data_IF_149718617970
#
_entry.id   IF_149718617970
#
_cell.length_a   1.000
_cell.length_b   1.000
_cell.length_c   1.000
_cell.angle_alpha   90.00
_cell.angle_beta   90.00
_cell.angle_gamma   90.00
#
_symmetry.space_group_name_H-M   'P 1'
#
loop_
_entity.id
_entity.type
_entity.pdbx_description
1 polymer ?
#
# COMPACT_ATOMS: atom_id res chain seq x y z
N UNK A 1 27.42 -9.71 -40.58
CA UNK A 1 27.52 -8.80 -39.63
C UNK A 1 28.61 -7.87 -39.72
N UNK A 2 29.43 -7.54 -40.94
CA UNK A 2 30.45 -6.54 -41.27
C UNK A 2 29.20 -4.95 -42.06
N UNK A 3 28.37 -5.45 -42.78
CA UNK A 3 27.18 -4.40 -43.47
C UNK A 3 26.14 -3.75 -42.11
N UNK A 4 25.64 -4.41 -41.21
CA UNK A 4 24.93 -4.31 -40.06
C UNK A 4 25.97 -3.05 -39.68
N UNK A 5 27.16 -3.09 -39.20
CA UNK A 5 27.76 -2.36 -38.00
C UNK A 5 28.34 -1.11 -38.87
N UNK A 6 28.70 -1.25 -40.35
CA UNK A 6 28.78 -0.08 -41.02
C UNK A 6 27.54 0.54 -41.06
N UNK A 7 26.51 0.13 -41.84
CA UNK A 7 25.34 0.82 -42.03
C UNK A 7 24.77 1.46 -40.64
N UNK A 8 25.16 0.69 -39.07
CA UNK A 8 24.99 1.43 -37.84
C UNK A 8 26.07 2.35 -37.67
N UNK A 9 27.21 2.47 -38.34
CA UNK A 9 27.76 3.72 -38.03
C UNK A 9 27.83 4.81 -38.81
N UNK A 10 27.38 4.06 -40.38
CA UNK A 10 26.71 5.93 -41.14
C UNK A 10 25.26 6.15 -40.81
N UNK A 11 24.51 5.71 -40.14
CA UNK A 11 23.19 5.98 -39.12
C UNK A 11 23.63 7.07 -37.88
N UNK A 12 24.63 6.59 -36.91
CA UNK A 12 25.01 7.31 -36.13
C UNK A 12 25.82 8.55 -36.35
N UNK A 13 26.33 8.69 -37.30
CA UNK A 13 27.12 9.53 -37.92
C UNK A 13 26.54 10.82 -38.42
N UNK A 14 25.31 10.24 -38.93
CA UNK A 14 24.42 11.84 -39.36
C UNK A 14 23.92 12.51 -38.10
N UNK A 15 24.00 11.93 -36.88
CA UNK A 15 23.42 12.52 -35.19
C UNK A 15 25.00 13.74 -35.19
N UNK A 16 26.00 13.11 -35.42
CA UNK A 16 27.06 14.10 -34.95
C UNK A 16 26.67 15.39 -36.06
N UNK A 17 26.31 15.68 -37.16
CA UNK A 17 26.03 16.77 -37.74
C UNK A 17 24.99 17.21 -37.70
N UNK A 18 23.82 16.50 -36.98
CA UNK A 18 22.34 16.71 -37.05
C UNK A 18 22.09 16.85 -35.29
N UNK A 19 22.77 17.89 -34.45
CA UNK A 19 22.26 17.84 -32.88
C UNK A 19 21.23 18.31 -32.77
N UNK A 20 20.46 19.20 -33.44
CA UNK A 20 18.98 19.62 -32.80
C UNK A 20 17.77 18.18 -33.40
N UNK A 21 18.25 17.59 -34.03
CA UNK A 21 17.68 16.14 -34.48
C UNK A 21 17.27 15.40 -33.46
N UNK A 22 18.97 15.12 -33.03
CA UNK A 22 19.58 14.06 -32.17
C UNK A 22 18.61 14.60 -30.79
N UNK A 23 18.77 15.99 -30.69
CA UNK A 23 18.36 16.43 -29.22
C UNK A 23 16.40 16.51 -29.34
N UNK A 24 16.19 16.39 -30.07
CA UNK A 24 14.39 16.32 -30.60
C UNK A 24 14.01 14.80 -30.24
N UNK A 25 14.51 14.08 -30.48
CA UNK A 25 14.19 12.37 -30.42
C UNK A 25 14.37 12.17 -28.79
N UNK A 26 15.23 12.78 -28.66
CA UNK A 26 15.74 12.26 -27.21
C UNK A 26 14.39 12.81 -26.38
N UNK A 27 14.43 13.98 -26.53
CA UNK A 27 13.61 15.07 -25.70
C UNK A 27 12.35 14.30 -25.38
N UNK A 28 11.71 13.38 -26.59
CA UNK A 28 10.60 12.98 -27.36
C UNK A 28 10.15 11.71 -26.76
N UNK A 29 11.28 10.63 -26.93
CA UNK A 29 11.47 9.44 -26.06
C UNK A 29 11.48 9.54 -24.30
N UNK A 30 12.38 10.55 -24.04
CA UNK A 30 12.44 11.07 -22.71
C UNK A 30 10.95 11.50 -22.02
N UNK A 31 10.26 12.49 -22.80
CA UNK A 31 9.37 12.77 -22.37
C UNK A 31 7.99 11.71 -22.39
N UNK A 32 8.07 11.31 -23.33
CA UNK A 32 6.98 9.48 -23.69
C UNK A 32 7.43 8.66 -21.98
N UNK A 33 8.39 8.64 -21.61
CA UNK A 33 8.54 7.31 -20.40
C UNK A 33 8.92 8.45 -19.08
N UNK A 34 8.57 9.50 -19.34
CA UNK A 34 8.61 10.22 -17.96
C UNK A 34 7.37 10.70 -17.67
N UNK A 35 6.23 10.67 -18.76
CA UNK A 35 4.93 10.82 -18.57
C UNK A 35 4.06 9.06 -17.84
N UNK A 36 5.07 7.94 -18.80
CA UNK A 36 4.75 7.08 -18.12
C UNK A 36 4.81 6.36 -16.64
N UNK A 37 6.15 6.71 -16.69
CA UNK A 37 6.50 6.45 -14.98
C UNK A 37 6.24 7.29 -13.50
N UNK A 38 5.86 8.84 -14.22
CA UNK A 38 5.00 9.55 -13.67
C UNK A 38 3.68 9.30 -13.11
N UNK A 39 3.07 8.59 -14.16
CA UNK A 39 1.88 8.20 -13.98
C UNK A 39 1.42 7.15 -13.14
N UNK A 40 2.42 6.35 -13.21
CA UNK A 40 2.52 5.26 -12.75
C UNK A 40 3.05 4.99 -11.26
N UNK A 41 3.70 5.99 -10.98
CA UNK A 41 3.79 6.93 -9.51
C UNK A 41 3.50 7.44 -8.57
N UNK A 42 2.45 7.88 -9.53
CA UNK A 42 1.13 8.64 -8.72
C UNK A 42 -0.17 7.42 -8.94
N UNK A 43 -0.14 7.03 -9.39
CA UNK A 43 -1.18 6.00 -9.10
C UNK A 43 -1.02 4.67 -8.19
N UNK A 44 0.20 4.27 -8.06
CA UNK A 44 0.69 3.55 -6.69
C UNK A 44 0.64 3.74 -5.96
N UNK A 45 1.18 5.22 -5.63
CA UNK A 45 1.06 6.40 -4.77
C UNK A 45 -0.63 6.37 -4.25
N UNK A 46 -1.29 6.16 -5.08
CA UNK A 46 -2.99 6.88 -4.79
C UNK A 46 -3.65 5.54 -4.27
N UNK A 47 -2.97 4.28 -4.85
CA UNK A 47 -3.59 3.21 -4.60
C UNK A 47 -3.16 2.77 -3.09
N UNK A 48 -2.06 2.95 -2.56
CA UNK A 48 -1.44 2.76 -0.78
C UNK A 48 -2.14 4.02 -0.11
N UNK A 49 -2.08 4.95 -0.60
CA UNK A 49 -2.89 6.25 0.52
C UNK A 49 -4.30 5.75 0.64
N UNK A 50 -4.96 5.36 -0.80
CA UNK A 50 -6.59 4.81 -0.40
C UNK A 50 -6.74 3.23 0.35
N UNK A 51 -5.87 2.60 0.17
CA UNK A 51 -6.03 1.34 0.70
C UNK A 51 -5.24 1.72 2.71
N UNK A 52 -4.62 2.76 2.91
CA UNK A 52 -4.30 3.10 4.00
C UNK A 52 -5.61 3.56 4.39
N UNK A 53 -6.20 4.77 3.84
CA UNK A 53 -7.73 5.25 4.43
C UNK A 53 -8.83 3.84 4.83
N UNK A 54 -8.83 3.31 3.52
CA UNK A 54 -10.06 2.60 3.20
C UNK A 54 -9.74 1.48 4.53
N UNK A 55 -8.77 0.62 5.47
CA UNK A 55 -8.12 0.37 6.03
C UNK A 55 -8.64 0.77 7.86
N UNK A 56 -9.06 2.21 7.39
CA UNK A 56 -9.09 2.72 8.84
C UNK A 56 -10.84 3.27 9.23
N UNK A 57 -11.27 3.00 7.84
CA UNK A 57 -12.59 3.16 7.50
C UNK A 57 -13.71 1.82 7.44
N UNK A 58 -13.02 0.80 6.93
CA UNK A 58 -13.65 -0.70 6.71
C UNK A 58 -13.31 -1.07 8.56
N UNK A 59 -14.76 -0.89 8.88
CA UNK A 59 -14.66 -2.03 10.44
C UNK A 59 -14.53 -3.03 9.76
N UNK A 60 -14.22 -4.44 10.68
CA UNK A 60 -13.40 -5.54 10.54
C UNK A 60 -14.40 -6.08 9.71
N UNK A 61 -13.96 -7.08 8.88
CA UNK A 61 -14.14 -7.78 7.81
C UNK A 61 -14.50 -8.85 8.25
N UNK A 62 -14.36 -9.22 9.07
CA UNK A 62 -14.82 -10.40 9.91
C UNK A 62 -16.20 -10.41 10.87
N UNK A 63 -16.65 -10.93 11.40
CA UNK A 63 -18.02 -10.90 11.83
C UNK A 63 -17.63 -11.16 13.76
N UNK A 64 -18.23 -10.28 14.47
CA UNK A 64 -17.37 -9.73 15.32
C UNK A 64 -19.01 -9.38 16.40
N UNK A 65 -18.51 -10.52 17.66
CA UNK A 65 -19.72 -9.80 19.23
C UNK A 65 -19.61 -8.51 19.60
N UNK A 66 -20.30 -8.00 19.74
CA UNK A 66 -20.25 -6.30 20.36
C UNK A 66 -21.41 -6.14 21.39
N UNK A 67 -21.03 -5.13 22.38
CA UNK A 67 -22.02 -5.42 23.30
C UNK A 67 -23.41 -4.61 22.57
N UNK A 68 -24.24 -5.53 23.35
CA UNK A 68 -25.52 -4.57 23.24
C UNK A 68 -25.54 -3.09 23.79
N UNK A 69 -25.11 -2.94 24.73
CA UNK A 69 -25.26 -1.32 25.27
C UNK A 69 -24.23 -1.18 25.21
N UNK A 70 -23.39 -0.95 24.05
CA UNK A 70 -22.49 -0.40 23.17
C UNK A 70 -21.24 0.09 23.37
N UNK A 71 -20.39 -0.08 24.52
CA UNK A 71 -19.16 0.40 24.57
C UNK A 71 -18.47 -0.90 25.21
N UNK A 72 -18.36 -1.95 26.11
CA UNK A 72 -17.23 -2.83 27.03
C UNK A 72 -17.82 -3.42 27.72
N UNK A 73 -17.70 -4.97 27.30
CA UNK A 73 -18.35 -6.01 28.18
C UNK A 73 -17.02 -6.56 29.04
N UNK A 74 -17.43 -7.37 30.09
CA UNK A 74 -16.46 -8.40 30.92
C UNK A 74 -15.20 -9.36 30.19
N UNK A 75 -14.42 -9.26 30.32
CA UNK A 75 -13.49 -10.78 29.41
C UNK A 75 -13.84 -11.94 30.02
N UNK A 76 -14.81 -12.72 31.26
CA UNK A 76 -15.55 -13.57 31.57
C UNK A 76 -16.29 -13.77 30.16
N UNK A 77 -16.85 -13.62 29.85
CA UNK A 77 -17.60 -13.69 28.28
C UNK A 77 -16.78 -14.26 27.52
N UNK A 78 -15.25 -13.58 26.95
CA UNK A 78 -15.20 -14.13 26.22
C UNK A 78 -14.37 -15.39 26.29
N UNK A 79 -14.00 -15.93 28.26
CA UNK A 79 -13.49 -16.87 28.45
C UNK A 79 -14.45 -18.16 28.19
N UNK A 80 -16.14 -17.82 28.68
CA UNK A 80 -17.06 -18.66 28.51
C UNK A 80 -16.81 -19.23 27.44
N UNK A 81 -16.83 -18.19 25.97
CA UNK A 81 -17.09 -18.50 24.71
C UNK A 81 -16.40 -19.19 24.22
N UNK A 82 -14.98 -19.10 25.11
CA UNK A 82 -13.88 -20.12 24.31
C UNK A 82 -13.64 -21.50 24.84
N UNK A 83 -14.30 -21.75 26.43
CA UNK A 83 -14.49 -22.93 26.87
C UNK A 83 -15.40 -23.78 26.12
N UNK A 84 -16.56 -23.10 25.81
CA UNK A 84 -17.70 -23.52 24.70
C UNK A 84 -17.13 -23.90 23.51
N UNK A 85 -15.77 -23.49 23.07
CA UNK A 85 -14.91 -24.29 21.65
C UNK A 85 -15.35 -23.05 20.58
N UNK A 86 -15.48 -21.60 20.87
CA UNK A 86 -15.77 -20.57 19.86
C UNK A 86 -14.29 -20.13 19.68
N UNK A 87 -14.26 -20.23 18.26
CA UNK A 87 -12.85 -19.32 17.83
C UNK A 87 -13.24 -18.06 17.96
N UNK A 88 -12.48 -17.27 18.96
CA UNK A 88 -12.91 -16.27 18.97
C UNK A 88 -11.75 -15.06 19.63
N UNK A 89 -11.51 -13.91 19.23
CA UNK A 89 -10.11 -12.63 19.51
C UNK A 89 -10.63 -12.03 20.13
N UNK A 90 -10.32 -11.58 21.55
CA UNK A 90 -10.54 -10.21 22.28
C UNK A 90 -9.50 -9.04 21.77
N UNK A 91 -10.84 -8.07 21.39
CA UNK A 91 -9.85 -6.34 20.90
C UNK A 91 -10.56 -5.67 21.97
N UNK A 92 -9.61 -5.13 22.51
CA UNK A 92 -10.11 -3.60 23.29
C UNK A 92 -9.30 -2.38 22.60
N UNK A 93 -10.53 -1.04 22.18
CA UNK A 93 -10.74 0.03 21.87
C UNK A 93 -10.70 1.19 22.59
N UNK A 94 -9.56 1.91 22.19
CA UNK A 94 -9.97 3.25 22.77
C UNK A 94 -9.36 4.38 22.43
N UNK A 95 -9.49 5.78 23.23
CA UNK A 95 -8.49 6.89 22.68
C UNK A 95 -7.54 7.31 23.85
N UNK A 96 -6.63 6.88 23.41
CA UNK A 96 -5.10 7.42 24.26
C UNK A 96 -5.17 8.77 24.25
N UNK A 97 -5.01 9.62 24.42
CA UNK A 97 -4.07 10.84 24.92
C UNK A 97 -2.74 11.30 25.33
N UNK A 98 -1.89 11.56 24.18
CA UNK A 98 -0.99 11.83 24.22
C UNK A 98 -0.01 13.57 24.62
N UNK A 99 1.13 13.85 25.41
CA UNK A 99 1.48 14.97 25.19
C UNK A 99 1.32 15.68 24.18
N UNK A 100 1.10 16.96 24.16
CA UNK A 100 1.30 18.00 23.09
C UNK A 100 0.33 18.99 23.07
N UNK A 101 0.82 20.53 22.28
CA UNK A 101 0.07 21.27 22.08
C UNK A 101 0.02 21.30 20.40
N UNK A 102 -1.70 21.61 19.88
CA UNK A 102 -2.57 21.00 20.63
C UNK A 102 -2.61 19.48 20.86
N UNK A 103 -3.49 19.42 22.32
CA UNK A 103 -3.54 17.66 22.58
C UNK A 103 -3.80 17.09 21.52
N UNK A 104 -3.17 15.68 21.31
CA UNK A 104 -2.95 14.87 20.73
C UNK A 104 -3.60 13.58 20.72
N UNK A 105 -4.72 12.76 20.12
CA UNK A 105 -5.47 11.62 20.31
C UNK A 105 -4.90 10.63 19.16
N UNK A 106 -4.66 9.62 19.58
CA UNK A 106 -4.62 8.08 18.53
C UNK A 106 -5.49 7.50 19.56
N UNK A 107 -6.08 6.43 18.10
CA UNK A 107 -7.12 4.94 18.91
C UNK A 107 -5.78 4.18 18.85
N UNK A 108 -5.70 3.33 20.28
CA UNK A 108 -5.46 2.47 20.59
C UNK A 108 -5.76 1.34 20.58
N UNK A 109 -5.57 0.27 20.24
CA UNK A 109 -6.43 -1.16 19.72
C UNK A 109 -5.13 -2.04 20.40
N UNK A 110 -5.63 -3.01 21.87
CA UNK A 110 -5.12 -4.28 22.03
C UNK A 110 -5.44 -5.43 21.05
N UNK A 111 -4.95 -6.09 21.71
CA UNK A 111 -4.69 -7.72 20.73
C UNK A 111 -4.40 -8.48 21.39
N UNK A 112 -4.96 -9.61 21.18
CA UNK A 112 -4.65 -11.18 21.62
C UNK A 112 -4.02 -11.72 20.60
N UNK A 113 -2.45 -11.77 20.04
CA UNK A 113 -2.12 -12.36 18.53
C UNK A 113 -2.33 -14.03 18.34
N UNK A 114 -2.44 -14.68 19.87
CA UNK A 114 -2.41 -16.09 20.22
C UNK A 114 -3.90 -16.51 19.32
N UNK A 115 -5.00 -15.69 19.42
CA UNK A 115 -6.32 -16.31 19.17
C UNK A 115 -6.99 -15.60 17.97
N UNK A 116 -6.22 -14.65 17.14
CA UNK A 116 -6.41 -14.09 15.70
C UNK A 116 -6.63 -15.22 14.74
N UNK A 117 -7.68 -14.69 14.28
CA UNK A 117 -8.09 -15.42 12.63
C UNK A 117 -6.59 -15.48 11.99
N UNK A 118 -5.96 -16.40 11.38
CA UNK A 118 -5.23 -16.25 10.25
C UNK A 118 -5.42 -15.54 9.06
N UNK A 119 -6.32 -15.12 9.09
CA UNK A 119 -6.82 -14.04 7.78
C UNK A 119 -7.43 -12.85 8.62
N UNK A 120 -6.90 -12.28 9.57
CA UNK A 120 -7.53 -11.38 10.13
C UNK A 120 -6.20 -9.96 9.52
N UNK A 121 -6.96 -9.04 9.12
CA UNK A 121 -6.26 -7.75 9.08
C UNK A 121 -6.86 -6.31 10.44
N UNK A 122 -5.34 -6.29 11.19
CA UNK A 122 -5.94 -5.07 12.04
C UNK A 122 -5.59 -4.04 11.74
N UNK A 123 -6.30 -3.05 11.12
CA UNK A 123 -5.53 -1.42 10.93
C UNK A 123 -4.85 -1.75 9.70
N UNK A 124 -5.02 -2.80 8.88
CA UNK A 124 -4.46 -2.86 7.58
C UNK A 124 -2.69 -4.08 7.91
N UNK A 125 -3.09 -3.88 8.92
CA UNK A 125 -1.63 -4.97 9.84
C UNK A 125 -2.21 -6.74 9.51
N UNK A 126 -1.44 -7.42 8.62
CA UNK A 126 -1.64 -9.36 8.48
C UNK A 126 -0.63 -9.51 10.03
N UNK A 127 -1.17 -10.40 10.80
CA UNK A 127 -0.25 -10.75 11.98
C UNK A 127 0.46 -11.78 11.81
N UNK A 128 0.73 -12.27 10.85
CA UNK A 128 1.46 -13.51 10.11
C UNK A 128 3.38 -13.00 10.54
N UNK A 129 3.70 -12.22 10.79
CA UNK A 129 5.45 -11.82 10.27
C UNK A 129 5.78 -11.14 11.47
N UNK A 130 5.57 -11.63 12.57
CA UNK A 130 6.06 -10.89 13.93
C UNK A 130 6.47 -11.84 14.68
N UNK A 131 7.55 -11.41 15.60
CA UNK A 131 7.92 -11.74 16.82
C UNK A 131 6.98 -11.75 18.08
N UNK A 132 6.36 -12.55 17.99
CA UNK A 132 5.28 -12.31 18.54
C UNK A 132 5.47 -12.77 20.42
N UNK A 133 6.93 -12.84 20.59
CA UNK A 133 7.56 -12.81 22.17
C UNK A 133 7.57 -11.28 22.75
N UNK A 134 8.32 -10.61 21.59
CA UNK A 134 8.81 -9.59 21.77
C UNK A 134 7.42 -8.41 21.92
N UNK A 135 6.66 -9.36 21.04
CA UNK A 135 4.98 -8.22 20.96
C UNK A 135 4.52 -8.30 22.83
N UNK A 136 4.17 -9.63 23.20
CA UNK A 136 3.42 -10.05 24.26
C UNK A 136 4.33 -9.70 25.61
N UNK A 137 5.55 -10.00 25.10
CA UNK A 137 6.62 -9.97 26.63
C UNK A 137 6.72 -8.29 27.46
N UNK A 138 7.34 -8.65 28.04
CA UNK A 138 8.07 -7.33 29.03
C UNK A 138 9.63 -6.94 28.45
N UNK A 139 9.23 -5.11 27.75
CA UNK A 139 8.41 -4.71 28.14
C UNK A 139 7.23 -4.45 27.00
N UNK A 140 7.39 -5.19 26.12
CA UNK A 140 6.03 -5.54 24.82
C UNK A 140 6.84 -4.40 24.01
N UNK A 141 5.59 -4.26 22.90
CA UNK A 141 5.85 -3.67 21.40
C UNK A 141 4.35 -2.71 21.36
N UNK A 142 4.32 -1.92 20.93
CA UNK A 142 3.36 -0.87 20.17
C UNK A 142 3.77 -0.99 18.52
N UNK A 143 3.27 -1.01 17.95
CA UNK A 143 3.16 -1.12 16.84
C UNK A 143 2.52 0.58 15.92
N UNK A 144 2.98 1.28 15.55
CA UNK A 144 2.82 2.19 15.01
C UNK A 144 3.32 3.21 13.47
N UNK A 145 1.89 3.24 12.68
CA UNK A 145 2.85 3.42 11.25
C UNK A 145 3.12 5.05 11.29
N UNK A 146 4.03 5.07 10.26
CA UNK A 146 5.34 5.80 9.98
C UNK A 146 4.26 7.34 9.71
N UNK A 147 3.38 7.65 9.61
CA UNK A 147 2.75 9.04 9.70
C UNK A 147 2.23 9.18 11.25
N UNK A 148 1.86 8.22 11.82
CA UNK A 148 1.40 8.62 13.49
C UNK A 148 2.63 8.81 13.95
N UNK A 149 3.97 7.80 13.65
CA UNK A 149 5.11 8.49 14.39
C UNK A 149 5.65 10.22 13.94
N UNK A 150 5.29 10.34 12.65
CA UNK A 150 5.53 12.04 12.17
C UNK A 150 4.97 13.07 13.07
N UNK A 151 3.29 12.16 13.50
CA UNK A 151 2.32 13.25 14.07
C UNK A 151 2.62 13.19 15.56
N UNK A 152 3.21 12.27 16.35
CA UNK A 152 3.48 11.88 17.16
C UNK A 152 5.36 12.98 17.67
N UNK A 153 5.81 13.32 17.05
CA UNK A 153 7.50 13.79 16.37
C UNK A 153 7.85 12.75 17.59
N UNK A 154 7.79 11.79 17.39
CA UNK A 154 8.88 10.52 18.32
C UNK A 154 9.13 9.82 16.98
N UNK A 155 10.71 9.22 17.70
CA UNK A 155 11.38 8.17 17.11
C UNK A 155 11.38 6.46 16.96
N UNK A 156 10.99 5.52 16.15
CA UNK A 156 11.09 4.40 17.34
C UNK A 156 12.03 3.78 18.13
N UNK A 157 11.76 2.85 19.03
CA UNK A 157 12.34 2.75 20.58
C UNK A 157 12.38 3.61 21.45
N UNK A 158 11.77 5.00 21.33
CA UNK A 158 11.90 6.02 22.39
C UNK A 158 10.70 5.89 23.50
N UNK A 159 11.27 6.20 24.43
CA UNK A 159 10.11 6.17 25.39
C UNK A 159 9.13 6.89 25.59
N UNK A 160 7.91 6.57 25.12
CA UNK A 160 7.09 7.45 25.10
C UNK A 160 5.91 7.69 26.20
N UNK A 161 5.46 8.63 26.79
CA UNK A 161 4.34 8.97 28.20
C UNK A 161 3.07 9.26 27.37
N UNK A 162 2.34 8.59 27.91
CA UNK A 162 0.70 9.05 27.76
C UNK A 162 0.27 10.53 28.64
N UNK A 163 -0.63 11.36 28.31
CA UNK A 163 -1.07 12.31 29.37
C UNK A 163 -1.23 12.22 30.82
N UNK A 164 -1.39 10.98 30.90
CA UNK A 164 -1.39 10.31 32.65
C UNK A 164 0.14 9.98 33.69
N UNK A 165 0.84 10.24 32.31
CA UNK A 165 2.17 9.40 32.70
C UNK A 165 2.68 8.46 32.88
N UNK A 166 1.54 7.14 32.26
CA UNK A 166 2.03 6.03 31.73
C UNK A 166 2.90 5.79 30.49
N UNK A 167 3.78 4.95 31.05
CA UNK A 167 4.82 4.87 30.05
C UNK A 167 4.59 3.51 28.57
N UNK A 168 4.29 4.04 27.31
CA UNK A 168 3.82 3.16 26.11
C UNK A 168 5.09 1.90 26.31
N UNK A 169 4.69 0.76 25.95
CA UNK A 169 5.87 -0.24 25.16
C UNK A 169 6.47 0.65 24.17
N UNK A 170 8.01 0.52 23.76
CA UNK A 170 8.57 0.62 22.29
C UNK A 170 7.72 0.36 21.74
N UNK A 171 8.31 1.74 20.57
CA UNK A 171 7.24 2.01 19.57
C UNK A 171 8.05 1.06 18.47
N UNK A 172 7.77 0.14 17.83
CA UNK A 172 8.18 -0.44 16.58
C UNK A 172 7.19 0.02 15.39
N UNK A 173 7.94 0.78 13.84
CA UNK A 173 7.57 0.89 12.57
C UNK A 173 6.78 -0.20 12.38
N UNK A 174 5.79 0.12 11.82
CA UNK A 174 4.88 -0.78 10.94
C UNK A 174 4.43 0.11 9.79
N UNK A 175 4.86 -0.34 8.34
CA UNK A 175 4.81 0.47 7.00
C UNK A 175 2.70 0.42 6.91
N UNK A 176 2.05 -0.22 7.17
CA UNK A 176 1.38 -0.80 6.52
C UNK A 176 0.00 -0.48 7.18
N UNK A 177 0.90 0.12 8.70
CA UNK A 177 -0.48 0.51 9.88
C UNK A 177 -1.16 1.73 9.41
N UNK A 178 -2.16 2.05 9.79
CA UNK A 178 -3.20 3.05 9.40
C UNK A 178 -2.69 4.13 9.94
N UNK A 179 -2.84 5.69 9.95
CA UNK A 179 -2.55 6.86 10.40
C UNK A 179 -3.71 7.03 11.55
N UNK A 180 -2.45 7.51 12.61
CA UNK A 180 -3.58 7.69 13.76
C UNK A 180 -4.08 6.38 14.90
N UNK A 181 -3.45 5.44 14.50
CA UNK A 181 -3.83 3.81 15.23
C UNK A 181 -2.68 3.85 15.99
N UNK A 182 -2.35 3.04 17.08
CA UNK A 182 -1.24 2.50 17.81
C UNK A 182 -1.81 1.18 18.62
N UNK A 183 -0.91 -0.33 18.10
CA UNK A 183 -1.26 -1.69 18.18
C UNK A 183 -0.90 -1.70 19.34
N UNK A 184 -0.95 -2.61 20.26
CA UNK A 184 -0.35 -3.21 21.30
C UNK A 184 -0.94 -4.45 21.95
N UNK A 185 -0.25 -5.18 22.89
CA UNK A 185 -0.74 -6.16 23.36
C UNK A 185 -2.42 -6.20 24.15
N UNK A 186 -3.33 -6.81 24.35
CA UNK A 186 -4.26 -6.53 25.73
C UNK A 186 -4.23 -6.48 26.48
N UNK A 187 -3.16 -6.84 27.19
CA UNK A 187 -2.71 -6.14 28.65
C UNK A 187 -1.93 -4.92 28.93
N UNK A 188 -1.70 -4.48 27.61
CA UNK A 188 -1.26 -3.35 28.00
C UNK A 188 -1.78 -2.23 27.45
N UNK A 189 -2.93 -2.86 26.61
CA UNK A 189 -3.97 -1.88 26.28
C UNK A 189 -5.06 -1.63 26.81
N UNK A 190 -5.47 -3.15 28.74
CA UNK A 190 -6.26 -2.60 29.45
C UNK A 190 -5.91 -1.78 30.43
N UNK A 191 -4.62 -1.88 30.66
CA UNK A 191 -3.52 -0.48 31.57
C UNK A 191 -3.74 0.55 30.82
N UNK A 192 -3.56 1.23 29.70
CA UNK A 192 -3.36 2.01 29.10
C UNK A 192 -4.81 3.03 29.18
N UNK A 193 -5.85 2.37 29.12
CA UNK A 193 -7.12 2.72 28.97
C UNK A 193 -7.66 2.58 29.99
N UNK A 194 -7.42 2.15 31.39
CA UNK A 194 -7.46 1.92 32.21
C UNK A 194 -8.52 0.93 33.03
N UNK A 195 -8.81 0.29 32.10
CA UNK A 195 -9.86 -1.12 31.50
C UNK A 195 -9.49 -2.39 31.69
N UNK A 196 -8.88 -2.62 33.24
CA UNK A 196 -8.73 -4.14 33.64
C UNK A 196 -10.23 -4.61 33.44
N UNK A 197 -9.75 -5.68 32.72
CA UNK A 197 -10.68 -7.40 32.38
C UNK A 197 -11.97 -6.58 31.49
N UNK A 198 -11.77 -5.66 30.92
CA UNK A 198 -12.93 -5.38 30.13
C UNK A 198 -12.64 -5.53 28.45
N UNK A 199 -13.05 -5.62 27.52
CA UNK A 199 -13.36 -6.02 26.05
C UNK A 199 -13.71 -4.92 25.48
N UNK A 200 -13.77 -4.68 24.70
CA UNK A 200 -14.82 -3.48 23.41
C UNK A 200 -15.60 -4.68 22.54
N UNK A 201 -14.63 -5.62 21.68
CA UNK A 201 -15.89 -6.39 20.66
C UNK A 201 -14.64 -7.85 20.75
N UNK A 202 -15.38 -8.98 20.53
CA UNK A 202 -14.67 -10.48 19.64
C UNK A 202 -14.84 -10.51 18.27
N UNK A 203 -13.08 -10.69 17.75
CA UNK A 203 -13.32 -11.03 16.32
C UNK A 203 -13.87 -12.64 15.95
N UNK A 204 -14.23 -12.78 15.42
CA UNK A 204 -14.77 -14.43 14.95
C UNK A 204 -14.22 -15.29 13.96
N UNK A 205 -13.27 -16.26 14.06
CA UNK A 205 -12.68 -16.53 12.90
C UNK A 205 -14.36 -17.44 12.10
N UNK A 206 -14.80 -18.23 12.69
CA UNK A 206 -15.74 -18.82 12.37
C UNK A 206 -17.23 -18.67 13.64
N UNK A 207 -18.50 -19.09 12.95
CA UNK A 207 -19.36 -19.05 13.78
C UNK A 207 -20.47 -20.33 13.75
N UNK A 208 -19.59 -21.39 14.86
CA UNK A 208 -19.89 -22.73 14.94
C UNK A 208 -21.52 -23.14 15.07
N UNK A 209 -22.56 -21.90 15.39
CA UNK A 209 -23.78 -22.25 15.56
C UNK A 209 -24.42 -21.04 15.85
N UNK A 210 -25.45 -21.27 16.78
CA UNK A 210 -26.31 -19.72 17.69
C UNK A 210 -25.68 -19.69 19.09
N UNK A 211 -25.58 -18.46 19.29
CA UNK A 211 -24.95 -17.66 20.45
C UNK A 211 -26.04 -18.64 21.68
N UNK A 212 -24.96 -18.87 22.68
CA UNK A 212 -25.50 -19.23 23.80
C UNK A 212 -26.41 -17.97 24.81
N UNK A 213 -27.84 -18.35 24.98
CA UNK A 213 -28.88 -17.39 25.58
C UNK A 213 -28.32 -16.96 26.82
N UNK A 214 -27.61 -17.21 27.51
CA UNK A 214 -26.66 -16.58 28.69
C UNK A 214 -25.55 -15.31 27.75
N UNK A 215 -25.08 -15.30 27.06
CA UNK A 215 -24.04 -14.99 26.50
C UNK A 215 -24.97 -13.47 25.15
N UNK A 216 -25.73 -14.25 24.47
CA UNK A 216 -26.82 -13.11 23.79
C UNK A 216 -27.78 -12.09 24.34
N UNK A 217 -27.53 -12.09 26.13
CA UNK A 217 -28.43 -10.84 26.73
C UNK A 217 -27.45 -9.72 27.06
N UNK A 218 -25.92 -10.19 26.82
CA UNK A 218 -25.22 -9.13 26.97
C UNK A 218 -24.49 -8.91 25.44
N UNK A 219 -24.16 -9.66 24.50
CA UNK A 219 -23.69 -9.46 23.71
C UNK A 219 -24.18 -9.88 22.00
N UNK A 220 -24.05 -9.02 21.38
CA UNK A 220 -24.62 -9.30 19.55
C UNK A 220 -24.09 -9.21 18.83
N UNK A 221 -24.49 -10.45 17.95
CA UNK A 221 -23.75 -10.84 16.79
C UNK A 221 -23.49 -9.80 15.65
N UNK A 222 -22.80 -8.87 15.03
CA UNK A 222 -22.67 -8.42 14.07
C UNK A 222 -21.90 -9.28 12.83
N UNK A 223 -22.93 -9.65 12.40
CA UNK A 223 -22.41 -9.98 11.11
C UNK A 223 -21.21 -9.80 10.14
N UNK A 224 -20.82 -10.50 9.47
CA UNK A 224 -19.42 -9.66 8.43
C UNK A 224 -20.52 -8.89 7.60
N UNK A 225 -19.91 -7.85 7.63
CA UNK A 225 -20.09 -6.42 6.79
C UNK A 225 -19.40 -6.79 5.22
N UNK A 226 -20.72 -7.39 4.68
CA UNK A 226 -20.09 -7.54 2.60
C UNK A 226 -20.07 -6.42 2.29
N UNK A 227 -19.05 -4.96 2.90
CA UNK A 227 -19.10 -4.10 2.00
C UNK A 227 -19.28 -4.07 0.67
N UNK A 228 -20.31 -4.79 0.05
CA UNK A 228 -20.49 -4.75 -1.10
C UNK A 228 -20.69 -2.99 -2.02
N UNK A 229 -20.94 -2.44 -0.94
CA UNK A 229 -20.66 -0.45 -1.58
C UNK A 229 -19.69 0.15 -1.81
N UNK A 230 -18.85 -0.38 -0.49
CA UNK A 230 -17.15 0.39 -0.63
C UNK A 230 -16.35 -0.51 -1.06
N UNK A 231 -16.59 -1.81 -1.33
CA UNK A 231 -15.70 -2.53 -2.38
C UNK A 231 -16.31 -2.14 -3.68
N UNK A 232 -17.40 -1.86 -4.52
CA UNK A 232 -18.13 -0.98 -5.43
C UNK A 232 -17.17 -0.05 -5.73
N UNK A 233 -16.86 0.96 -4.90
CA UNK A 233 -16.77 2.61 -4.38
C UNK A 233 -14.99 2.20 -4.90
N UNK A 234 -14.23 1.19 -4.60
CA UNK A 234 -12.86 0.92 -5.03
C UNK A 234 -12.97 0.30 -5.76
N UNK A 235 -13.67 -0.73 -6.25
CA UNK A 235 -13.04 -1.08 -7.82
C UNK A 235 -12.96 -0.49 -9.14
N UNK A 236 -14.79 0.82 -8.67
CA UNK A 236 -14.94 1.86 -9.73
C UNK A 236 -13.28 2.75 -9.38
N UNK A 237 -12.51 3.12 -8.54
CA UNK A 237 -11.33 3.71 -7.94
C UNK A 237 -10.44 3.47 -9.01
N UNK A 238 -9.98 2.09 -8.90
CA UNK A 238 -9.25 1.04 -9.70
C UNK A 238 -9.21 0.89 -10.88
N UNK A 239 -10.92 0.99 -11.40
CA UNK A 239 -10.75 0.93 -12.67
C UNK A 239 -10.40 2.47 -13.23
N UNK A 240 -10.86 3.60 -12.64
CA UNK A 240 -10.41 5.18 -13.18
C UNK A 240 -9.04 5.24 -13.36
N UNK A 241 -8.22 4.55 -12.03
CA UNK A 241 -6.89 4.94 -11.94
C UNK A 241 -5.82 3.84 -12.99
N UNK A 242 -6.30 3.29 -13.55
CA UNK A 242 -6.26 1.88 -14.76
C UNK A 242 -6.31 2.81 -15.87
N UNK A 243 -7.74 3.64 -16.22
CA UNK A 243 -7.95 3.65 -17.59
C UNK A 243 -6.90 5.18 -17.62
N UNK A 244 -6.87 5.81 -16.80
CA UNK A 244 -5.86 6.74 -16.84
C UNK A 244 -4.09 6.69 -16.95
N UNK A 245 -3.46 5.09 -16.67
CA UNK A 245 -2.80 4.79 -16.81
C UNK A 245 -2.99 4.71 -18.29
N UNK A 246 -3.93 3.67 -18.85
CA UNK A 246 -4.03 3.27 -19.98
C UNK A 246 -3.81 5.24 -20.90
N UNK A 247 -4.31 5.46 -20.58
CA UNK A 247 -4.55 6.76 -21.92
C UNK A 247 -3.08 7.46 -21.23
N UNK A 248 -2.65 7.40 -20.22
CA UNK A 248 -0.96 8.01 -20.80
C UNK A 248 -0.27 7.24 -21.44
N UNK A 249 -0.11 5.78 -21.21
CA UNK A 249 0.67 5.17 -21.70
C UNK A 249 0.01 5.18 -23.61
N UNK A 250 -0.80 5.58 -23.94
CA UNK A 250 -1.48 5.86 -25.48
C UNK A 250 -0.84 6.99 -26.04
N UNK A 251 -0.85 8.40 -25.08
CA UNK A 251 -0.25 9.56 -25.18
C UNK A 251 1.15 9.64 -25.17
N UNK A 252 1.88 8.46 -24.57
CA UNK A 252 3.32 8.33 -24.40
C UNK A 252 3.68 7.36 -25.72
N UNK A 253 2.87 6.42 -26.29
CA UNK A 253 3.44 5.75 -27.52
C UNK A 253 2.79 7.02 -28.93
N UNK A 254 1.99 7.73 -28.70
CA UNK A 254 1.66 8.89 -30.02
C UNK A 254 2.54 9.74 -29.57
N UNK A 255 3.03 10.26 -28.94
CA UNK A 255 4.79 11.02 -28.50
C UNK A 255 5.76 10.30 -29.30
N UNK A 256 6.01 9.61 -28.79
CA UNK A 256 7.56 8.28 -29.37
C UNK A 256 6.95 7.76 -30.73
N UNK A 257 5.58 7.71 -31.26
CA UNK A 257 5.34 7.42 -32.79
C UNK A 257 6.12 8.92 -33.14
N UNK A 258 5.10 9.98 -33.21
CA UNK A 258 6.02 11.69 -33.86
C UNK A 258 6.94 11.83 -33.71
N UNK A 259 7.91 11.41 -32.73
CA UNK A 259 9.29 11.90 -32.38
C UNK A 259 10.10 10.86 -33.99
N UNK A 260 9.79 9.47 -33.96
CA UNK A 260 10.59 8.52 -34.43
C UNK A 260 9.84 8.52 -36.09
N UNK A 261 8.70 9.23 -36.29
CA UNK A 261 8.46 9.46 -37.73
C UNK A 261 9.19 10.77 -38.47
N UNK A 262 9.56 11.48 -37.69
CA UNK A 262 9.69 12.82 -37.79
C UNK A 262 11.10 12.38 -37.93
N UNK A 263 11.94 11.28 -37.16
CA UNK A 263 13.39 11.42 -37.22
C UNK A 263 13.61 10.48 -38.82
N UNK A 264 12.70 9.84 -38.97
CA UNK A 264 12.68 9.03 -40.54
C UNK A 264 12.38 10.08 -41.74
N UNK A 265 11.45 10.55 -41.36
CA UNK A 265 11.48 11.26 -42.85
C UNK A 265 12.68 12.47 -43.22
N UNK A 266 13.25 12.86 -41.86
CA UNK A 266 14.11 13.79 -42.01
C UNK A 266 15.37 13.09 -42.67
N UNK A 267 15.64 11.68 -42.48
CA UNK A 267 16.52 10.65 -43.33
C UNK A 267 16.37 9.93 -44.01
N UNK A 268 14.94 10.51 -45.28
CA UNK A 268 15.01 9.88 -46.42
C UNK A 268 15.48 9.72 -47.05
N UNK A 269 16.78 10.51 -47.09
CA UNK A 269 18.12 11.06 -48.27
C UNK A 269 19.00 9.93 -48.11
N UNK A 270 19.34 9.71 -46.71
CA UNK A 270 20.33 8.77 -46.16
C UNK A 270 19.92 7.26 -46.25
N UNK A 271 18.47 6.84 -46.12
CA UNK A 271 18.39 5.60 -46.47
C UNK A 271 18.00 5.29 -47.47
N UNK A 272 17.72 6.23 -48.80
CA UNK A 272 17.67 5.85 -50.15
C UNK A 272 19.17 5.72 -50.78
N UNK A 273 20.22 6.80 -50.23
CA UNK A 273 21.57 6.07 -50.48
C UNK A 273 21.85 4.87 -50.03
N UNK A 274 21.90 4.58 -48.95
CA UNK A 274 22.33 3.38 -48.34
C UNK A 274 21.36 2.51 -49.52
N UNK A 275 20.50 2.55 -49.71
CA UNK A 275 19.68 1.29 -50.67
C UNK A 275 20.20 1.39 -51.95
N UNK A 276 21.21 2.18 -52.41
CA UNK A 276 21.32 2.67 -54.02
C UNK A 276 22.96 1.51 -53.63
N UNK A 277 23.76 1.72 -52.66
CA UNK A 277 24.71 1.32 -52.10
C UNK A 277 24.34 -0.43 -52.10
N UNK A 278 23.14 -1.03 -52.26
CA UNK A 278 23.29 -2.21 -51.94
C UNK A 278 22.83 -2.96 -50.39
N UNK A 279 22.51 -2.26 -49.19
CA UNK A 279 22.31 -2.59 -48.54
C UNK A 279 21.06 -2.73 -47.98
N UNK A 280 20.27 -4.37 -47.66
CA UNK A 280 19.24 -4.85 -47.89
C UNK A 280 18.10 -4.03 -46.96
N UNK A 281 16.83 -4.20 -47.02
CA UNK A 281 15.55 -3.63 -46.13
C UNK A 281 16.03 -4.50 -44.56
N UNK A 282 16.18 -5.30 -44.65
CA UNK A 282 16.15 -6.47 -43.38
C UNK A 282 17.55 -5.69 -42.38
N UNK A 283 18.71 -5.55 -43.00
CA UNK A 283 19.77 -5.02 -42.54
C UNK A 283 19.47 -3.25 -42.26
N UNK A 284 18.78 -2.41 -43.10
CA UNK A 284 18.54 -1.58 -42.33
C UNK A 284 17.38 -0.85 -41.18
N UNK A 285 16.16 -1.85 -41.78
CA UNK A 285 15.42 -2.14 -40.35
C UNK A 285 16.43 -2.88 -39.01
N UNK A 286 17.15 -3.80 -39.12
CA UNK A 286 17.75 -4.19 -37.57
C UNK A 286 18.56 -3.34 -37.61
N UNK A 287 19.20 -1.86 -38.50
CA UNK A 287 20.28 -0.96 -37.90
C UNK A 287 19.54 0.00 -37.01
N UNK A 288 18.12 0.73 -37.90
CA UNK A 288 17.16 1.32 -37.23
C UNK A 288 16.94 0.99 -35.59
N UNK A 289 16.29 -0.17 -35.23
CA UNK A 289 15.93 -0.87 -34.19
C UNK A 289 16.66 -0.57 -33.19
N UNK A 290 18.11 -0.79 -33.80
CA UNK A 290 19.25 -1.04 -32.73
C UNK A 290 19.82 -0.20 -32.40
N UNK A 291 19.80 1.29 -33.68
CA UNK A 291 19.99 2.52 -33.07
C UNK A 291 18.82 2.93 -32.09
N UNK A 292 17.29 2.96 -32.21
CA UNK A 292 16.10 3.32 -31.19
C UNK A 292 16.43 2.99 -29.92
N UNK A 293 16.88 1.45 -29.79
CA UNK A 293 16.73 0.30 -28.94
C UNK A 293 18.03 1.29 -28.20
N UNK A 294 19.27 1.88 -28.85
CA UNK A 294 19.78 2.57 -27.95
C UNK A 294 20.01 3.68 -27.35
N UNK A 295 18.80 4.20 -28.09
CA UNK A 295 17.68 5.94 -27.20
C UNK A 295 17.27 5.50 -26.49
N UNK A 296 16.46 4.75 -26.97
CA UNK A 296 15.45 4.12 -25.96
C UNK A 296 16.13 3.52 -24.24
N UNK A 297 17.45 3.28 -24.42
CA UNK A 297 18.30 2.73 -23.24
C UNK A 297 18.74 3.96 -22.22
N UNK A 298 18.83 4.93 -22.98
CA UNK A 298 20.28 5.56 -22.56
C UNK A 298 18.78 6.95 -21.96
N UNK A 299 17.39 6.61 -22.82
CA UNK A 299 16.69 8.51 -22.39
C UNK A 299 15.66 7.85 -21.34
N UNK A 300 15.63 6.14 -21.58
CA UNK A 300 14.75 5.91 -20.45
C UNK A 300 14.76 4.99 -19.09
#
# INVERSE_FOLDING_TARGET
MKLLSLALLALLSHWRRHRVQCFSIFTGLWLATALWTGVQALNSQARSDYARASAVLTGPLQAQLIARNGERFDQALYVQLRRLGWAVSPVLEGRLRLPGEPARSVRLIGIEPLSLPPASSIAGVQVQAFDLQAFIGTPGQAWVGPDTLRQLNTSPGQPTRDSEGQLLPPMVLQPALAPGVIVVDIGHAQTLLNAPGQLSRLLLADTPGPLPADIARHLELQPRQDDGGLQRLTDSFHLNLTALGLLAFVVGLFIAHAAIGLALEQRRGLIRNLRACGVSLKTLLGALVLELGLFAAVGG
#
